data_IF_527348364843
#
_entry.id   IF_527348364843
#
_cell.length_a   1.000
_cell.length_b   1.000
_cell.length_c   1.000
_cell.angle_alpha   90.00
_cell.angle_beta   90.00
_cell.angle_gamma   90.00
#
_symmetry.space_group_name_H-M   'P 1'
#
loop_
_entity.id
_entity.type
_entity.pdbx_description
1 polymer ?
#
# COMPACT_ATOMS: atom_id res chain seq x y z
N UNK A 1 -34.98 20.54 10.33
CA UNK A 1 -34.51 20.15 9.27
C UNK A 1 -33.31 19.76 8.58
N UNK A 2 -33.08 21.33 8.16
CA UNK A 2 -31.64 21.54 8.24
C UNK A 2 -30.50 21.46 8.17
N UNK A 3 -30.39 21.24 9.69
CA UNK A 3 -28.95 20.75 10.94
C UNK A 3 -28.95 18.96 10.35
N UNK A 4 -29.75 18.46 10.26
CA UNK A 4 -30.25 17.02 10.31
C UNK A 4 -29.40 16.77 8.49
N UNK A 5 -29.66 17.22 7.39
CA UNK A 5 -29.08 17.54 6.11
C UNK A 5 -28.02 17.70 6.09
N UNK A 6 -27.68 19.41 7.15
CA UNK A 6 -26.10 19.39 6.52
C UNK A 6 -25.42 18.37 7.27
N UNK A 7 -25.33 18.11 8.75
CA UNK A 7 -24.67 16.61 9.16
C UNK A 7 -24.34 15.62 8.37
N UNK A 8 -25.30 15.11 7.92
CA UNK A 8 -25.37 13.77 6.76
C UNK A 8 -24.89 13.80 5.40
N UNK A 9 -25.13 15.45 5.16
CA UNK A 9 -24.16 16.13 4.06
C UNK A 9 -22.75 15.92 4.43
N UNK A 10 -22.41 16.46 5.50
CA UNK A 10 -21.09 16.44 6.04
C UNK A 10 -20.08 15.42 6.38
N UNK A 11 -20.84 13.98 6.84
CA UNK A 11 -20.47 12.79 7.07
C UNK A 11 -20.34 12.22 5.76
N UNK A 12 -21.04 12.29 4.93
CA UNK A 12 -20.56 11.20 3.34
C UNK A 12 -19.44 12.00 2.54
N UNK A 13 -19.49 13.43 2.48
CA UNK A 13 -18.21 14.38 2.01
C UNK A 13 -17.19 14.19 2.70
N UNK A 14 -16.80 13.76 4.53
CA UNK A 14 -15.40 13.58 4.61
C UNK A 14 -14.82 12.53 4.27
N UNK A 15 -15.85 11.21 3.60
CA UNK A 15 -14.81 10.21 3.36
C UNK A 15 -14.00 10.80 2.03
N UNK A 16 -14.71 11.73 1.36
CA UNK A 16 -13.69 12.31 0.43
C UNK A 16 -12.37 13.16 0.94
N UNK A 17 -11.80 13.52 2.02
CA UNK A 17 -11.03 13.69 2.44
C UNK A 17 -9.74 13.59 1.69
N UNK A 18 -9.01 14.47 1.06
CA UNK A 18 -8.23 14.44 0.15
C UNK A 18 -7.06 13.59 0.77
N UNK A 19 -6.63 12.72 0.58
CA UNK A 19 -5.15 11.87 0.80
C UNK A 19 -4.20 12.79 1.31
N UNK A 20 -3.68 12.67 2.31
CA UNK A 20 -2.19 13.70 2.32
C UNK A 20 -1.49 13.52 1.39
N UNK A 21 -1.19 14.67 0.33
CA UNK A 21 -0.25 14.84 -0.50
C UNK A 21 0.81 13.72 0.59
N UNK A 22 1.45 12.82 -0.23
CA UNK A 22 2.40 11.84 -0.02
C UNK A 22 2.36 11.29 1.18
N UNK A 23 1.47 10.50 1.42
CA UNK A 23 1.33 9.83 2.73
C UNK A 23 2.84 8.77 1.87
N UNK A 24 3.99 9.05 1.90
CA UNK A 24 5.49 7.73 1.87
C UNK A 24 5.21 6.74 2.56
N UNK A 25 4.19 6.64 3.69
CA UNK A 25 4.23 5.55 4.75
C UNK A 25 4.79 3.77 3.98
N UNK A 26 3.64 3.73 2.77
CA UNK A 26 3.70 2.47 2.02
C UNK A 26 5.47 2.24 1.25
N UNK A 27 5.61 3.19 0.85
CA UNK A 27 6.98 3.31 0.17
C UNK A 27 8.24 3.40 0.99
N UNK A 28 8.00 3.65 3.03
CA UNK A 28 8.77 3.73 3.87
C UNK A 28 8.37 2.37 4.23
N UNK A 29 7.75 1.92 4.41
CA UNK A 29 7.24 0.55 4.97
C UNK A 29 7.40 -0.68 3.64
N UNK A 30 8.12 -0.24 2.41
CA UNK A 30 8.67 -1.43 1.56
C UNK A 30 9.74 -1.17 2.10
N UNK A 31 10.54 0.10 1.54
CA UNK A 31 12.03 0.21 2.12
C UNK A 31 12.51 -0.44 3.07
N UNK A 32 11.98 -0.63 4.32
CA UNK A 32 12.13 -1.49 5.82
C UNK A 32 12.02 -2.91 4.98
N UNK A 33 11.03 -3.26 4.51
CA UNK A 33 10.59 -4.85 4.25
C UNK A 33 12.02 -5.44 3.31
N UNK A 34 12.45 -4.68 2.55
CA UNK A 34 13.48 -4.69 1.54
C UNK A 34 14.94 -5.13 2.51
N UNK A 35 14.92 -4.02 3.55
CA UNK A 35 16.19 -4.30 3.99
C UNK A 35 16.43 -5.91 4.38
N UNK A 36 15.33 -6.47 5.01
CA UNK A 36 15.24 -7.72 5.75
C UNK A 36 14.53 -9.28 4.92
N UNK A 37 14.89 -8.29 3.64
CA UNK A 37 14.40 -9.61 2.77
C UNK A 37 14.99 -10.99 2.76
N UNK A 38 14.46 -12.15 2.59
CA UNK A 38 15.16 -13.35 2.25
C UNK A 38 15.63 -13.55 1.44
N UNK A 39 16.97 -14.23 1.05
CA UNK A 39 17.28 -14.45 -0.01
C UNK A 39 17.05 -14.88 -1.06
N UNK A 40 17.48 -14.81 -1.98
CA UNK A 40 16.59 -15.26 -3.59
C UNK A 40 16.23 -16.90 -3.42
N UNK A 41 17.07 -17.68 -3.28
CA UNK A 41 17.42 -18.85 -3.15
C UNK A 41 16.22 -19.36 -2.14
N UNK A 42 16.03 -18.92 -0.89
CA UNK A 42 14.79 -19.19 0.26
C UNK A 42 14.01 -18.41 -0.52
N UNK A 43 13.34 -17.63 -1.22
CA UNK A 43 12.00 -17.44 -2.23
C UNK A 43 11.75 -18.08 -2.98
N UNK A 44 13.13 -18.72 -3.84
CA UNK A 44 12.99 -20.34 -4.65
C UNK A 44 13.05 -21.15 -4.80
N UNK A 45 12.78 -21.31 -3.30
CA UNK A 45 12.19 -22.86 -2.33
C UNK A 45 10.86 -22.49 -1.87
N UNK A 46 9.81 -21.10 -2.47
CA UNK A 46 8.58 -21.77 -2.14
C UNK A 46 7.75 -22.01 -3.21
N UNK A 47 6.45 -22.66 -3.16
CA UNK A 47 6.17 -23.14 -3.94
C UNK A 47 5.64 -22.23 -5.30
N UNK A 48 5.37 -22.24 -6.26
CA UNK A 48 5.98 -21.64 -7.85
C UNK A 48 5.05 -20.05 -7.55
N UNK A 49 3.83 -20.12 -7.32
CA UNK A 49 3.05 -18.95 -7.43
C UNK A 49 3.48 -18.70 -6.40
N UNK A 50 3.67 -18.72 -5.26
CA UNK A 50 4.48 -17.99 -4.31
C UNK A 50 5.59 -17.09 -4.53
N UNK A 51 6.63 -17.74 -5.21
CA UNK A 51 7.98 -17.45 -5.61
C UNK A 51 7.32 -15.98 -6.45
N UNK A 52 6.80 -16.02 -7.55
CA UNK A 52 5.97 -15.45 -8.49
C UNK A 52 5.07 -14.22 -7.81
N UNK A 53 4.42 -14.46 -7.21
CA UNK A 53 3.69 -13.19 -6.68
C UNK A 53 4.72 -12.24 -5.75
N UNK A 54 5.78 -13.12 -4.99
CA UNK A 54 6.44 -11.95 -4.21
C UNK A 54 7.51 -11.33 -5.32
N UNK A 55 7.75 -11.84 -6.59
CA UNK A 55 9.11 -11.12 -7.60
C UNK A 55 7.62 -10.39 -7.93
N UNK A 56 6.58 -10.42 -8.12
CA UNK A 56 5.68 -9.20 -8.77
C UNK A 56 5.47 -8.43 -8.13
N UNK A 57 5.10 -8.47 -6.54
CA UNK A 57 4.91 -7.27 -6.09
C UNK A 57 6.24 -6.29 -5.58
N UNK A 58 7.28 -7.13 -5.35
CA UNK A 58 8.58 -6.11 -5.33
C UNK A 58 9.00 -5.15 -6.58
N UNK A 59 8.65 -6.16 -7.79
CA UNK A 59 8.72 -5.01 -8.98
C UNK A 59 7.53 -3.63 -8.95
N UNK A 60 6.88 -4.53 -8.84
CA UNK A 60 5.14 -3.23 -8.64
C UNK A 60 6.01 -1.90 -7.91
N UNK A 61 6.31 -2.64 -6.53
CA UNK A 61 6.37 -1.32 -5.46
C UNK A 61 7.66 -0.46 -5.88
N UNK A 62 8.73 -1.19 -6.46
CA UNK A 62 9.80 -0.72 -6.96
C UNK A 62 9.58 -0.07 -7.76
N UNK A 63 8.85 0.19 -9.10
CA UNK A 63 8.13 1.20 -9.62
C UNK A 63 7.20 1.98 -9.13
N UNK A 64 6.87 1.96 -8.13
CA UNK A 64 6.00 2.92 -7.21
C UNK A 64 6.31 3.95 -6.66
N UNK A 65 7.44 2.96 -6.02
CA UNK A 65 8.35 3.82 -5.08
C UNK A 65 9.44 4.53 -5.06
N UNK A 66 9.85 4.97 -6.43
CA UNK A 66 11.08 4.92 -6.94
C UNK A 66 11.20 6.32 -8.27
#
# INVERSE_FOLDING_TARGET
MDIIKIMAASLLLSGCATRPPFSDAGCTSYAEARLVRPPADTVAALPPDWAIWIADLDDRMTGTCR
#
